data_IF_506372134514
#
_entry.id   IF_506372134514
#
_cell.length_a   1.000
_cell.length_b   1.000
_cell.length_c   1.000
_cell.angle_alpha   90.00
_cell.angle_beta   90.00
_cell.angle_gamma   90.00
#
_symmetry.space_group_name_H-M   'P 1'
#
loop_
_entity.id
_entity.type
_entity.pdbx_description
1 polymer ?
#
# COMPACT_ATOMS: atom_id res chain seq x y z
N UNK A 1 -5.88 1.62 -2.42
CA UNK A 1 -5.67 3.53 -2.23
C UNK A 1 -5.02 3.79 -0.75
N UNK A 2 -4.69 4.97 -0.88
CA UNK A 2 -4.59 5.73 0.62
C UNK A 2 -4.32 6.71 0.52
N UNK A 3 -3.31 7.32 2.20
CA UNK A 3 -3.18 8.20 2.49
C UNK A 3 -1.74 8.12 2.96
N UNK A 4 -0.73 8.97 2.90
CA UNK A 4 -0.07 9.03 3.95
C UNK A 4 0.61 10.51 4.56
N UNK A 5 1.19 10.44 5.70
CA UNK A 5 1.20 11.92 6.70
C UNK A 5 2.43 11.61 7.23
N UNK A 6 3.07 12.62 8.01
CA UNK A 6 4.09 12.94 8.51
C UNK A 6 3.52 12.98 10.15
N UNK A 7 4.42 12.11 11.10
CA UNK A 7 3.90 11.80 12.10
C UNK A 7 4.24 12.93 13.34
N UNK A 8 3.11 13.95 14.37
CA UNK A 8 3.51 14.98 14.06
C UNK A 8 2.58 16.23 14.60
N UNK A 9 2.57 16.51 13.30
CA UNK A 9 1.77 17.70 12.39
C UNK A 9 0.68 17.12 11.70
N UNK A 10 0.46 16.17 11.00
CA UNK A 10 -0.33 15.30 10.51
C UNK A 10 0.05 15.78 8.98
N UNK A 11 0.82 16.23 8.43
CA UNK A 11 1.24 16.87 6.90
C UNK A 11 0.60 16.01 6.38
N UNK A 12 0.40 16.03 4.93
CA UNK A 12 0.64 15.64 3.95
C UNK A 12 1.91 15.10 3.31
N UNK A 13 2.15 14.00 2.83
CA UNK A 13 3.88 13.68 2.36
C UNK A 13 3.08 13.12 1.03
N UNK A 14 3.67 14.40 -0.34
CA UNK A 14 3.50 14.10 -1.35
C UNK A 14 5.60 13.67 -2.04
N UNK A 15 4.98 12.78 -3.44
CA UNK A 15 5.78 12.63 -3.78
C UNK A 15 6.56 11.31 -3.82
N UNK A 16 6.22 10.29 -2.09
CA UNK A 16 6.50 9.15 -1.93
C UNK A 16 6.22 7.89 -2.83
N UNK A 17 6.88 7.33 -2.66
CA UNK A 17 7.10 6.01 -3.50
C UNK A 17 6.75 5.27 -2.66
N UNK A 18 5.89 4.98 -3.02
CA UNK A 18 4.64 3.18 -2.48
C UNK A 18 4.99 1.89 -3.26
N UNK A 19 5.20 1.15 -2.22
CA UNK A 19 5.53 -0.57 -3.08
C UNK A 19 4.01 -1.30 -2.84
N UNK A 20 3.57 -1.82 -3.39
CA UNK A 20 2.45 -2.80 -3.27
C UNK A 20 2.80 -4.07 -3.84
N UNK A 21 2.09 -5.35 -3.46
CA UNK A 21 2.12 -6.22 -3.71
C UNK A 21 0.99 -6.95 -3.13
N UNK A 22 0.58 -7.89 -3.54
CA UNK A 22 -0.71 -9.25 -3.46
C UNK A 22 -0.81 -10.55 -3.96
N UNK A 23 -1.40 -11.33 -3.73
CA UNK A 23 -2.22 -12.42 -4.75
C UNK A 23 -3.22 -11.59 -5.11
N UNK A 24 -3.34 -11.90 -6.29
CA UNK A 24 -3.85 -11.76 -7.04
C UNK A 24 -4.53 -12.53 -8.24
N UNK A 25 -5.55 -12.02 -8.67
CA UNK A 25 -5.95 -13.23 -9.84
C UNK A 25 -4.97 -13.82 -11.22
N UNK A 26 -4.47 -12.89 -11.45
CA UNK A 26 -3.50 -13.04 -12.32
C UNK A 26 -1.83 -13.86 -12.07
N UNK A 27 -1.76 -13.64 -10.66
CA UNK A 27 -0.55 -14.59 -9.76
C UNK A 27 -0.29 -14.22 -8.56
N UNK A 28 1.00 -15.19 -8.00
CA UNK A 28 0.92 -14.72 -6.48
C UNK A 28 1.74 -14.00 -6.11
N UNK A 29 2.16 -13.60 -4.49
CA UNK A 29 2.57 -12.10 -4.08
C UNK A 29 3.94 -12.47 -4.63
N UNK A 30 4.80 -13.32 -5.28
CA UNK A 30 6.42 -13.56 -5.44
C UNK A 30 5.98 -13.22 -7.31
N UNK A 31 5.24 -12.85 -7.58
CA UNK A 31 5.55 -12.51 -9.23
C UNK A 31 5.15 -11.46 -9.51
N UNK A 32 6.42 -11.04 -10.61
CA UNK A 32 6.64 -9.52 -11.11
C UNK A 32 5.28 -8.95 -11.00
N UNK A 33 4.06 -9.09 -12.02
CA UNK A 33 3.14 -8.68 -13.02
C UNK A 33 1.91 -8.43 -11.60
N UNK A 34 1.90 -9.08 -10.19
CA UNK A 34 1.69 -9.11 -9.07
C UNK A 34 1.88 -7.35 -7.92
N UNK A 35 3.19 -6.97 -8.56
CA UNK A 35 3.90 -5.92 -8.02
C UNK A 35 3.18 -4.60 -8.81
N UNK A 36 3.46 -3.72 -7.67
CA UNK A 36 2.89 -2.23 -8.27
C UNK A 36 3.70 -1.28 -7.27
N UNK A 37 3.89 0.17 -8.19
CA UNK A 37 4.41 1.72 -7.19
C UNK A 37 3.56 2.30 -7.84
N UNK A 38 3.29 3.80 -6.36
CA UNK A 38 2.67 4.86 -6.94
C UNK A 38 3.41 5.75 -6.21
N UNK A 39 3.21 6.58 -6.73
CA UNK A 39 3.51 7.88 -5.87
C UNK A 39 2.37 8.77 -4.95
N UNK A 40 2.18 9.37 -3.82
CA UNK A 40 1.53 9.81 -3.08
C UNK A 40 1.45 11.61 -3.95
N UNK A 41 0.22 11.88 -3.78
CA UNK A 41 -0.30 13.35 -4.41
C UNK A 41 0.13 14.32 -3.29
N UNK A 42 -0.34 15.67 -3.91
CA UNK A 42 -0.43 16.72 -2.84
C UNK A 42 -0.88 16.77 -1.67
N UNK A 43 -2.31 15.81 -1.20
CA UNK A 43 -2.76 15.41 -0.36
C UNK A 43 -2.29 14.59 0.56
N UNK A 44 -0.73 13.74 -0.05
CA UNK A 44 -0.31 12.44 0.48
C UNK A 44 -1.40 11.18 0.20
N UNK A 45 -2.45 11.63 -0.94
CA UNK A 45 -3.03 10.22 -1.02
C UNK A 45 -2.29 9.47 -2.27
N UNK A 46 -2.51 8.50 -2.45
CA UNK A 46 -2.36 7.85 -3.09
C UNK A 46 -2.97 6.29 -3.75
N UNK A 47 -3.32 5.85 -5.45
CA UNK A 47 -3.82 5.39 -6.03
C UNK A 47 -3.24 4.20 -6.72
N UNK A 48 -3.34 3.13 -6.66
CA UNK A 48 -3.20 1.95 -7.77
C UNK A 48 -3.99 0.90 -8.26
N UNK A 49 -4.34 0.81 -9.39
CA UNK A 49 -4.96 0.08 -9.79
C UNK A 49 -4.27 -1.61 -10.38
N UNK A 50 -4.65 -2.48 -9.92
CA UNK A 50 -3.78 -3.93 -10.20
C UNK A 50 -4.72 -4.91 -10.44
N UNK A 51 -4.20 -6.02 -10.89
CA UNK A 51 -5.45 -7.03 -10.66
C UNK A 51 -6.57 -7.59 -9.10
N UNK A 52 -7.39 -8.02 -9.29
CA UNK A 52 -8.37 -8.10 -8.48
C UNK A 52 -7.13 -9.14 -7.02
N UNK A 53 -7.12 -8.65 -6.18
CA UNK A 53 -6.66 -9.24 -4.63
C UNK A 53 -7.51 -10.61 -4.89
N UNK A 54 -6.64 -11.49 -4.30
CA UNK A 54 -7.54 -13.29 -3.95
C UNK A 54 -7.11 -13.83 -2.62
N UNK A 55 -7.70 -14.55 -1.66
CA UNK A 55 -7.48 -15.28 -1.08
C UNK A 55 -6.01 -16.43 -1.34
N UNK A 56 -5.44 -15.95 -0.52
CA UNK A 56 -4.01 -16.87 0.01
C UNK A 56 -3.94 -17.38 1.29
N UNK A 57 -3.75 -18.47 1.85
CA UNK A 57 -3.58 -19.05 3.35
C UNK A 57 -4.19 -18.22 4.37
N UNK A 58 -5.78 -17.42 4.13
CA UNK A 58 -6.37 -16.43 4.66
C UNK A 58 -7.73 -15.30 4.10
N UNK A 59 -7.56 -14.55 4.55
CA UNK A 59 -7.94 -13.40 4.69
C UNK A 59 -7.51 -12.69 2.94
N UNK A 60 -7.87 -12.37 2.64
CA UNK A 60 -7.49 -11.30 1.20
C UNK A 60 -6.57 -9.91 1.77
N UNK A 61 -5.18 -10.32 1.23
CA UNK A 61 -4.56 -8.77 1.88
C UNK A 61 -3.61 -8.58 0.50
N UNK A 62 -3.53 -7.28 0.86
CA UNK A 62 -1.84 -6.86 0.06
C UNK A 62 -0.94 -6.15 1.45
N UNK A 63 0.08 -6.23 0.56
CA UNK A 63 1.51 -5.81 1.24
C UNK A 63 1.62 -4.50 0.51
N UNK A 64 2.26 -3.50 1.30
CA UNK A 64 2.79 -2.35 1.51
C UNK A 64 3.91 -2.20 1.95
N UNK A 65 4.94 -1.03 1.36
CA UNK A 65 6.22 -0.61 1.76
C UNK A 65 6.41 0.79 1.33
N UNK A 66 7.57 1.90 2.46
CA UNK A 66 7.80 2.96 2.31
C UNK A 66 9.33 2.41 2.50
N UNK A 67 10.34 2.82 2.13
CA UNK A 67 11.46 2.48 2.00
C UNK A 67 12.48 3.60 1.65
N UNK A 68 12.24 5.14 1.23
CA UNK A 68 12.85 6.04 0.78
C UNK A 68 13.69 6.83 1.79
N UNK A 69 14.35 6.11 3.17
CA UNK A 69 15.04 6.43 3.70
C UNK A 69 15.09 8.27 4.46
N UNK A 70 14.40 9.13 4.37
CA UNK A 70 13.43 10.37 4.56
C UNK A 70 13.10 9.74 6.05
N UNK A 71 11.84 8.76 5.63
CA UNK A 71 11.74 9.06 6.79
C UNK A 71 11.76 7.12 7.67
N UNK A 72 11.31 6.73 8.60
CA UNK A 72 11.68 5.27 9.05
C UNK A 72 11.14 4.08 7.99
N UNK A 73 11.33 3.26 7.72
CA UNK A 73 11.06 2.06 6.57
C UNK A 73 9.79 2.00 7.60
N UNK A 74 8.45 1.63 6.71
CA UNK A 74 7.46 0.70 7.27
C UNK A 74 7.40 -0.16 6.11
N UNK A 75 6.52 -1.74 6.87
CA UNK A 75 5.95 -3.00 6.42
C UNK A 75 4.61 -2.62 6.65
N UNK A 76 3.48 -2.87 5.81
CA UNK A 76 1.89 -3.04 6.52
C UNK A 76 1.42 -4.01 5.46
N UNK A 77 0.19 -4.80 6.63
CA UNK A 77 -0.27 -6.17 5.68
C UNK A 77 -1.61 -5.44 5.65
N UNK A 78 -2.36 -4.63 5.01
CA UNK A 78 -3.58 -4.26 4.84
C UNK A 78 -4.66 -5.11 4.40
N UNK A 79 -5.69 -6.05 5.37
CA UNK A 79 -6.53 -6.92 4.86
C UNK A 79 -7.67 -6.31 4.29
N UNK A 80 -8.36 -7.27 3.60
CA UNK A 80 -9.90 -6.83 2.86
C UNK A 80 -10.86 -7.60 3.96
N UNK A 81 -11.86 -6.61 4.80
CA UNK A 81 -13.05 -7.60 4.88
C UNK A 81 -13.59 -8.77 4.64
N UNK A 82 -13.83 -8.11 3.50
CA UNK A 82 -14.33 -9.59 2.12
C UNK A 82 -13.74 -9.92 1.10
N UNK A 83 -13.87 -11.00 0.74
CA UNK A 83 -13.32 -11.49 -0.26
C UNK A 83 -13.90 -11.19 -1.76
N UNK A 84 -14.88 -10.52 -1.53
CA UNK A 84 -16.24 -9.26 -2.67
C UNK A 84 -15.76 -8.02 -2.66
N UNK A 85 -14.61 -7.82 -2.22
CA UNK A 85 -14.24 -5.94 -2.13
C UNK A 85 -13.62 -6.01 -2.94
N UNK A 86 -13.52 -4.82 -3.70
CA UNK A 86 -12.91 -4.77 -4.98
C UNK A 86 -11.92 -3.26 -4.28
N UNK A 87 -11.95 -2.86 -3.66
CA UNK A 87 -10.55 -1.83 -2.93
C UNK A 87 -10.20 -2.21 -1.84
N UNK A 88 -9.54 -2.19 -1.48
CA UNK A 88 -8.12 -2.07 -0.68
C UNK A 88 -7.36 -0.66 0.47
N UNK A 89 -8.16 -0.65 1.23
CA UNK A 89 -7.34 1.34 1.81
C UNK A 89 -6.24 0.96 2.80
N UNK A 90 -4.94 2.01 2.52
CA UNK A 90 -4.02 2.18 3.73
C UNK A 90 -3.65 2.93 4.35
N UNK A 91 -4.61 3.37 5.20
CA UNK A 91 -3.92 4.70 5.55
C UNK A 91 -2.83 4.84 6.69
N UNK A 92 -1.79 5.54 6.72
CA UNK A 92 -0.48 5.58 7.73
C UNK A 92 0.16 6.87 7.78
N UNK A 93 0.91 6.69 9.12
CA UNK A 93 2.28 8.40 9.20
C UNK A 93 3.24 7.46 9.09
N UNK A 94 4.62 8.47 9.14
CA UNK A 94 5.83 7.93 8.86
C UNK A 94 6.57 9.08 9.52
N UNK A 95 7.37 8.64 10.81
CA UNK A 95 7.53 9.17 11.20
C UNK A 95 9.28 9.46 10.45
N UNK A 96 10.10 10.63 10.81
CA UNK A 96 11.20 11.32 10.40
C UNK A 96 12.47 10.50 11.33
N UNK A 97 13.33 10.33 10.42
CA UNK A 97 14.81 9.28 10.42
C UNK A 97 15.51 10.42 11.49
#
# INVERSE_FOLDING_TARGET
TGSVRRAGDGAPLEGLRIQIWAHTTEGHERDPHSHGATLTGPDGSFALEMPQIVPAFGQPHGHLAYDGGAYETVFLRPVMASARDTRLDAHFVLRPV
#
